data_IF_265554149201
#
_entry.id   IF_265554149201
#
_cell.length_a   1.000
_cell.length_b   1.000
_cell.length_c   1.000
_cell.angle_alpha   90.00
_cell.angle_beta   90.00
_cell.angle_gamma   90.00
#
_symmetry.space_group_name_H-M   'P 1'
#
loop_
_entity.id
_entity.type
_entity.pdbx_description
1 polymer ?
#
# COMPACT_ATOMS: atom_id res chain seq x y z
N UNK A 1 -9.86 -5.30 -1.16
CA UNK A 1 -8.37 -5.89 -1.71
C UNK A 1 -8.14 -7.42 -1.05
N UNK A 2 -7.81 -8.55 -2.30
CA UNK A 2 -7.52 -9.59 -1.57
C UNK A 2 -6.18 -10.10 -1.66
N UNK A 3 -5.36 -9.80 -2.27
CA UNK A 3 -4.07 -10.27 -1.97
C UNK A 3 -2.85 -8.98 -2.47
N UNK A 4 -1.73 -9.01 -1.56
CA UNK A 4 -0.38 -8.62 -1.93
C UNK A 4 0.94 -9.46 -1.84
N UNK A 5 1.14 -9.77 -3.38
CA UNK A 5 2.56 -10.23 -2.93
C UNK A 5 3.70 -9.83 -3.36
N UNK A 6 4.68 -9.06 -3.14
CA UNK A 6 5.86 -8.80 -3.37
C UNK A 6 6.78 -10.29 -4.08
N UNK A 7 7.07 -9.85 -5.03
CA UNK A 7 7.85 -10.48 -6.20
C UNK A 7 9.29 -10.46 -5.94
N UNK A 8 9.72 -9.38 -6.14
CA UNK A 8 11.07 -8.91 -5.97
C UNK A 8 11.29 -7.50 -5.70
N UNK A 9 12.38 -7.39 -4.54
CA UNK A 9 12.78 -5.27 -4.32
C UNK A 9 14.24 -5.83 -4.41
N UNK A 10 14.77 -4.71 -5.21
CA UNK A 10 15.86 -4.80 -5.20
C UNK A 10 16.58 -2.96 -5.57
N UNK A 11 17.57 -2.84 -5.71
CA UNK A 11 18.59 -1.23 -6.03
C UNK A 11 17.61 -0.80 -7.54
N UNK A 12 16.78 -1.61 -8.06
CA UNK A 12 16.43 -1.60 -9.57
C UNK A 12 14.81 -0.66 -9.47
N UNK A 13 14.41 -1.27 -8.17
CA UNK A 13 13.33 -0.93 -7.50
C UNK A 13 12.04 -2.46 -7.07
N UNK A 14 10.88 -2.33 -7.25
CA UNK A 14 10.15 -3.19 -6.64
C UNK A 14 9.20 -3.93 -7.70
N UNK A 15 8.68 -5.40 -7.68
CA UNK A 15 7.87 -6.09 -8.35
C UNK A 15 6.92 -6.78 -7.27
N UNK A 16 5.53 -6.56 -7.93
CA UNK A 16 4.56 -7.21 -6.84
C UNK A 16 3.80 -7.47 -7.92
N UNK A 17 2.73 -8.56 -7.44
CA UNK A 17 1.12 -8.72 -7.99
C UNK A 17 0.15 -8.62 -6.40
N UNK A 18 -0.74 -7.81 -7.42
CA UNK A 18 -1.80 -7.00 -6.99
C UNK A 18 -3.27 -7.72 -7.17
N UNK A 19 -3.64 -8.44 -6.40
CA UNK A 19 -5.24 -9.03 -6.16
C UNK A 19 -6.43 -8.38 -6.22
N UNK A 20 -7.23 -7.70 -7.12
CA UNK A 20 -8.17 -7.23 -6.87
C UNK A 20 -9.43 -7.43 -7.36
N UNK A 21 -10.48 -6.64 -7.57
CA UNK A 21 -11.67 -6.38 -8.47
C UNK A 21 -12.45 -5.08 -8.37
N UNK A 22 -12.74 -4.86 -9.91
CA UNK A 22 -13.23 -3.80 -10.29
C UNK A 22 -14.31 -3.54 -9.24
N UNK A 23 -13.96 -1.82 -8.77
CA UNK A 23 -14.39 -1.38 -7.85
C UNK A 23 -16.41 -0.95 -8.50
N UNK A 24 -17.56 -1.52 -7.94
CA UNK A 24 -19.14 -1.69 -7.69
C UNK A 24 -19.17 -1.13 -7.00
N UNK A 25 -20.20 -0.12 -6.76
CA UNK A 25 -19.94 1.45 -5.86
C UNK A 25 -21.80 0.57 -5.16
N UNK A 26 -22.66 -0.56 -5.83
CA UNK A 26 -22.97 -1.35 -5.12
C UNK A 26 -23.17 -2.03 -4.15
N UNK A 27 -21.82 -2.93 -3.68
CA UNK A 27 -21.17 -3.35 -2.61
C UNK A 27 -20.40 -3.38 -2.09
N UNK A 28 -19.08 -2.15 -2.63
CA UNK A 28 -18.09 -1.71 -1.88
C UNK A 28 -18.42 0.25 -1.27
N UNK A 29 -17.90 -0.10 -0.07
CA UNK A 29 -18.67 1.33 0.82
C UNK A 29 -17.37 1.92 0.14
N UNK A 30 -16.88 2.66 -0.35
CA UNK A 30 -15.57 3.97 -0.23
C UNK A 30 -16.05 4.59 0.70
N UNK A 31 -15.03 4.34 2.11
CA UNK A 31 -15.00 5.27 3.09
C UNK A 31 -14.60 6.61 3.08
N UNK A 32 -13.39 7.35 2.32
CA UNK A 32 -12.15 8.00 1.76
C UNK A 32 -11.62 8.13 0.87
N UNK A 33 -11.46 8.71 -0.37
CA UNK A 33 -11.08 8.78 -1.25
C UNK A 33 -9.40 9.35 -0.92
N UNK A 34 -8.81 8.84 -1.27
CA UNK A 34 -7.40 9.05 -1.41
C UNK A 34 -6.40 10.11 -2.49
N UNK A 35 -6.27 11.08 -1.96
CA UNK A 35 -6.27 12.37 -2.70
C UNK A 35 -4.54 12.02 -3.77
N UNK A 36 -3.59 11.92 -2.62
CA UNK A 36 -2.28 11.78 -3.01
C UNK A 36 -1.41 11.10 -1.78
N UNK A 37 -0.52 9.88 -2.70
CA UNK A 37 0.17 9.81 -1.61
C UNK A 37 1.44 10.77 -1.52
N UNK A 38 1.70 11.23 0.09
CA UNK A 38 3.04 12.12 0.07
C UNK A 38 3.88 11.13 0.59
N UNK A 39 5.35 12.70 1.18
CA UNK A 39 6.26 11.34 2.02
C UNK A 39 5.85 11.93 3.82
N UNK A 40 5.12 12.90 3.45
CA UNK A 40 4.55 13.35 4.80
C UNK A 40 4.05 12.29 6.01
N UNK A 41 5.39 11.89 7.08
CA UNK A 41 5.58 11.07 8.25
C UNK A 41 5.56 9.83 7.31
N UNK A 42 6.45 9.66 6.34
CA UNK A 42 7.02 8.36 5.67
C UNK A 42 8.00 8.12 6.95
N UNK A 43 7.74 6.27 6.77
CA UNK A 43 8.69 6.15 7.95
C UNK A 43 9.08 4.71 7.84
N UNK A 44 9.86 4.15 8.30
CA UNK A 44 10.42 2.75 7.38
C UNK A 44 11.86 2.24 8.61
N UNK A 45 11.01 1.43 9.61
CA UNK A 45 12.15 1.18 10.52
C UNK A 45 12.27 -0.45 10.08
N UNK A 46 13.73 -0.81 10.84
CA UNK A 46 14.14 -2.34 11.17
C UNK A 46 13.35 -2.59 12.17
N UNK A 47 12.63 -3.72 12.23
CA UNK A 47 12.52 -4.32 13.64
C UNK A 47 12.79 -5.83 13.68
N UNK A 48 12.58 -5.99 15.14
CA UNK A 48 13.39 -7.57 15.43
C UNK A 48 12.84 -8.56 14.45
N UNK A 49 11.61 -8.86 13.86
CA UNK A 49 11.03 -9.68 13.00
C UNK A 49 10.73 -9.08 11.61
N UNK A 50 11.60 -8.14 11.05
CA UNK A 50 11.82 -7.68 9.97
C UNK A 50 11.14 -5.94 9.83
N UNK A 51 10.61 -5.44 8.84
CA UNK A 51 10.20 -4.01 8.41
C UNK A 51 9.05 -3.61 8.59
N UNK A 52 8.83 -2.52 8.94
CA UNK A 52 7.58 -1.73 9.36
C UNK A 52 7.55 -0.49 8.63
N UNK A 53 6.43 -0.49 7.74
CA UNK A 53 6.46 0.91 7.26
C UNK A 53 5.15 1.86 7.42
N UNK A 54 5.42 2.87 7.57
CA UNK A 54 3.83 4.02 7.98
C UNK A 54 4.17 5.03 6.93
N UNK A 55 3.02 4.86 6.32
CA UNK A 55 2.59 6.14 5.69
C UNK A 55 1.02 6.64 5.83
N UNK A 56 1.17 8.10 5.77
CA UNK A 56 0.80 8.88 6.25
C UNK A 56 -0.53 9.73 4.75
N UNK A 57 -1.66 9.04 4.49
CA UNK A 57 -2.28 9.85 3.41
C UNK A 57 -3.08 10.59 3.34
N UNK A 58 -2.80 11.90 2.87
CA UNK A 58 -3.84 13.12 2.71
C UNK A 58 -5.04 12.97 2.46
N UNK A 59 -6.24 12.58 2.80
CA UNK A 59 -7.50 12.54 2.33
C UNK A 59 -8.13 13.56 1.88
#
# INVERSE_FOLDING_TARGET
>A
MKEFRVETIDTQGLKAKVKGEKLDLSRHHLKREIKAVTYHGLEVKEVDNGWEAQIIFDV
#
